data_IF_024726147757
#
_entry.id   IF_024726147757
#
_cell.length_a   1.000
_cell.length_b   1.000
_cell.length_c   1.000
_cell.angle_alpha   90.00
_cell.angle_beta   90.00
_cell.angle_gamma   90.00
#
_symmetry.space_group_name_H-M   'P 1'
#
loop_
_entity.id
_entity.type
_entity.pdbx_description
1 polymer ?
#
# COMPACT_ATOMS: atom_id res chain seq x y z
N UNK A 1 -5.70 -18.63 -3.93
CA UNK A 1 -5.41 -18.52 -1.85
C UNK A 1 -4.80 -17.06 -2.11
N UNK A 2 -5.36 -16.59 -1.26
CA UNK A 2 -5.46 -14.78 -0.47
C UNK A 2 -3.77 -14.43 -0.01
N UNK A 3 -3.33 -15.33 0.77
CA UNK A 3 -2.22 -14.87 2.09
C UNK A 3 -0.59 -15.70 1.67
N UNK A 4 0.17 -15.02 1.80
CA UNK A 4 1.47 -15.45 1.35
C UNK A 4 1.76 -16.72 2.44
N UNK A 5 2.52 -17.25 1.44
CA UNK A 5 2.85 -18.97 1.80
C UNK A 5 4.53 -18.91 1.54
N UNK A 6 5.60 -17.83 0.76
CA UNK A 6 6.83 -18.27 0.26
C UNK A 6 7.02 -16.56 0.57
N UNK A 7 8.82 -16.79 0.54
CA UNK A 7 9.25 -15.58 0.61
C UNK A 7 9.07 -15.15 -1.36
N UNK A 8 8.90 -16.04 -2.03
CA UNK A 8 8.13 -15.45 -3.71
C UNK A 8 6.98 -15.04 -3.55
N UNK A 9 5.93 -15.57 -3.10
CA UNK A 9 4.98 -14.61 -2.93
C UNK A 9 5.33 -12.93 -1.98
N UNK A 10 6.18 -12.77 -1.26
CA UNK A 10 6.05 -11.53 -0.20
C UNK A 10 6.87 -10.98 -1.56
N UNK A 11 7.69 -11.33 -2.17
CA UNK A 11 8.39 -10.55 -3.41
C UNK A 11 7.34 -10.21 -4.17
N UNK A 12 6.67 -11.42 -4.58
CA UNK A 12 5.60 -10.62 -5.65
C UNK A 12 4.53 -9.50 -5.35
N UNK A 13 4.13 -9.90 -3.85
CA UNK A 13 3.40 -8.58 -3.64
C UNK A 13 4.11 -7.40 -3.38
N UNK A 14 5.47 -7.43 -2.91
CA UNK A 14 6.46 -6.24 -2.71
C UNK A 14 6.31 -5.27 -4.08
N UNK A 15 6.72 -6.39 -5.38
CA UNK A 15 6.57 -5.81 -6.46
C UNK A 15 5.02 -5.24 -6.85
N UNK A 16 4.36 -5.75 -6.16
CA UNK A 16 2.75 -5.10 -7.14
C UNK A 16 2.94 -3.99 -6.05
N UNK A 17 2.70 -4.14 -4.86
CA UNK A 17 2.91 -2.60 -4.06
C UNK A 17 3.43 -1.44 -4.17
N UNK A 18 4.61 -1.64 -4.90
CA UNK A 18 5.94 -0.51 -5.49
C UNK A 18 4.84 0.07 -7.12
N UNK A 19 4.73 -1.47 -7.66
CA UNK A 19 4.60 -1.18 -9.06
C UNK A 19 3.08 0.21 -9.18
N UNK A 20 2.32 0.10 -7.96
CA UNK A 20 0.86 0.50 -8.32
C UNK A 20 1.32 2.27 -7.14
N UNK A 21 1.76 2.16 -6.38
CA UNK A 21 3.05 3.42 -5.63
C UNK A 21 3.48 3.92 -6.94
N UNK A 22 3.98 3.56 -7.70
CA UNK A 22 4.71 4.23 -8.68
C UNK A 22 3.99 4.35 -9.83
N UNK A 23 2.93 3.91 -10.28
CA UNK A 23 2.52 4.64 -11.39
C UNK A 23 1.54 5.56 -10.98
N UNK A 24 0.90 6.20 -9.78
CA UNK A 24 -0.34 6.50 -9.12
C UNK A 24 1.41 8.14 -9.22
N UNK A 25 2.36 7.81 -9.17
CA UNK A 25 3.23 8.85 -8.94
C UNK A 25 3.72 9.58 -10.33
N UNK A 26 4.50 8.74 -11.75
CA UNK A 26 5.27 8.90 -12.16
C UNK A 26 4.98 8.83 -13.43
N UNK A 27 3.54 9.08 -14.36
CA UNK A 27 3.11 8.54 -15.38
C UNK A 27 3.25 9.75 -16.58
N UNK A 28 3.20 11.26 -16.56
CA UNK A 28 3.59 12.47 -17.59
C UNK A 28 4.11 13.11 -17.15
N UNK A 29 5.45 13.59 -17.74
CA UNK A 29 6.46 14.31 -17.79
C UNK A 29 5.94 16.01 -18.27
N UNK A 30 5.26 16.66 -17.59
CA UNK A 30 5.08 18.15 -18.63
C UNK A 30 6.34 19.06 -18.06
N UNK A 31 7.14 19.13 -19.00
CA UNK A 31 7.95 20.15 -18.37
C UNK A 31 8.69 20.11 -16.94
N UNK A 32 8.77 20.56 -16.19
CA UNK A 32 9.27 20.99 -14.86
C UNK A 32 8.13 19.90 -13.59
N UNK A 33 7.32 19.80 -14.07
CA UNK A 33 5.90 18.86 -13.11
C UNK A 33 5.84 17.93 -13.76
N UNK A 34 6.16 16.80 -12.64
CA UNK A 34 5.90 15.24 -12.83
C UNK A 34 4.03 15.77 -12.59
N UNK A 35 3.33 14.68 -13.16
CA UNK A 35 2.29 14.50 -13.05
C UNK A 35 1.81 12.72 -13.13
N UNK A 36 1.40 12.79 -12.19
CA UNK A 36 1.22 10.92 -11.79
C UNK A 36 -0.06 10.90 -12.99
N UNK A 37 -0.26 8.92 -13.20
CA UNK A 37 -1.03 8.72 -14.10
C UNK A 37 -2.62 9.59 -13.54
N UNK A 38 -2.87 8.78 -12.34
CA UNK A 38 -3.84 9.42 -11.23
C UNK A 38 -4.42 10.79 -11.37
N UNK A 39 -3.08 12.53 -11.31
CA UNK A 39 -3.33 13.52 -11.69
C UNK A 39 -4.19 13.97 -13.18
N UNK A 40 -3.56 13.14 -14.30
CA UNK A 40 -4.33 12.96 -15.78
C UNK A 40 -5.59 12.55 -15.58
N UNK A 41 -5.62 10.99 -15.06
CA UNK A 41 -7.01 10.78 -15.34
C UNK A 41 -8.13 11.20 -14.70
N UNK A 42 -7.95 12.21 -13.50
CA UNK A 42 -8.57 12.90 -13.11
C UNK A 42 -9.11 14.15 -13.93
N UNK A 43 -8.74 14.77 -14.83
CA UNK A 43 -9.30 15.43 -15.91
C UNK A 43 -10.28 15.06 -16.73
N UNK A 44 -10.48 13.33 -16.59
CA UNK A 44 -11.69 12.53 -16.86
C UNK A 44 -12.68 12.53 -15.98
N UNK A 45 -13.82 12.78 -16.24
CA UNK A 45 -14.90 12.76 -14.99
C UNK A 45 -15.05 11.29 -14.57
N UNK A 46 -15.25 10.45 -13.57
CA UNK A 46 -15.19 9.31 -12.93
C UNK A 46 -14.31 8.50 -13.16
N UNK A 47 -12.95 8.73 -13.77
CA UNK A 47 -12.01 7.87 -14.45
C UNK A 47 -11.03 7.80 -13.30
N UNK A 48 -10.26 8.95 -12.69
CA UNK A 48 -9.93 9.07 -11.74
C UNK A 48 -10.15 8.32 -10.28
N UNK A 49 -11.92 8.72 -10.14
CA UNK A 49 -11.91 7.84 -9.12
C UNK A 49 -11.99 6.56 -8.79
N UNK A 50 -12.63 5.85 -10.10
CA UNK A 50 -12.33 4.57 -10.31
C UNK A 50 -11.01 3.95 -10.64
N UNK A 51 -10.43 4.73 -10.80
CA UNK A 51 -9.19 4.30 -10.54
C UNK A 51 -8.47 4.26 -9.46
N UNK A 52 -8.50 5.52 -8.56
CA UNK A 52 -8.34 5.70 -7.00
C UNK A 52 -9.20 4.10 -5.92
N UNK A 53 -10.07 4.23 -6.47
CA UNK A 53 -11.04 3.16 -5.92
C UNK A 53 -10.19 1.60 -6.44
N UNK A 54 -9.66 1.29 -7.28
CA UNK A 54 -9.27 0.01 -8.06
C UNK A 54 -7.87 0.06 -6.97
N UNK A 55 -7.21 1.07 -7.57
CA UNK A 55 -6.00 0.74 -6.86
C UNK A 55 -5.77 0.87 -5.27
N UNK A 56 -6.63 1.92 -4.64
CA UNK A 56 -6.67 1.60 -3.23
C UNK A 56 -7.14 0.51 -2.83
N UNK A 57 -7.96 -0.41 -3.27
CA UNK A 57 -8.32 -1.79 -3.31
C UNK A 57 -7.42 -2.80 -2.94
N UNK A 58 -6.56 -2.58 -4.18
CA UNK A 58 -5.64 -3.67 -4.58
C UNK A 58 -4.43 -3.24 -3.51
N UNK A 59 -4.03 -2.34 -2.95
CA UNK A 59 -3.12 -1.93 -1.92
C UNK A 59 -3.12 -3.12 -0.77
N UNK A 60 -4.82 -3.07 -0.17
CA UNK A 60 -5.43 -3.03 0.96
C UNK A 60 -4.93 -4.76 0.57
N UNK A 61 -5.68 -5.34 0.11
CA UNK A 61 -6.07 -6.48 -0.28
C UNK A 61 -4.08 -7.44 -0.69
N UNK A 62 -3.09 -6.64 -1.49
CA UNK A 62 -1.76 -6.66 -0.91
C UNK A 62 -1.30 -6.33 0.50
N UNK A 63 -1.61 -5.55 0.97
CA UNK A 63 -0.89 -5.80 2.57
C UNK A 63 -1.69 -6.42 3.54
N UNK A 64 -3.11 -7.23 3.28
CA UNK A 64 -3.83 -8.08 4.20
C UNK A 64 -2.80 -9.22 3.30
N UNK A 65 -2.90 -9.60 2.08
CA UNK A 65 -1.71 -11.17 1.95
C UNK A 65 -0.24 -10.84 2.36
N UNK A 66 0.10 -9.65 2.66
CA UNK A 66 1.73 -9.99 3.29
C UNK A 66 1.43 -10.23 4.77
N UNK A 67 0.10 -9.90 5.29
CA UNK A 67 -0.16 -10.18 6.57
C UNK A 67 0.75 -9.04 7.48
N UNK A 68 0.61 -7.79 6.58
CA UNK A 68 0.85 -6.49 7.51
C UNK A 68 0.19 -6.02 8.70
N UNK A 69 0.73 -5.23 9.55
CA UNK A 69 -0.16 -5.17 10.82
C UNK A 69 -1.80 -4.58 10.62
N UNK A 70 -2.54 -4.39 11.54
CA UNK A 70 -3.66 -4.13 11.21
C UNK A 70 -3.79 -2.41 11.50
N UNK A 71 -2.87 -1.71 12.59
CA UNK A 71 -2.42 -0.71 12.56
C UNK A 71 -2.33 0.07 11.26
N UNK A 72 -1.29 -0.73 10.65
CA UNK A 72 -0.95 -0.06 8.68
C UNK A 72 -1.97 -0.04 7.79
N UNK A 73 -2.58 -1.31 8.09
CA UNK A 73 -3.92 -1.56 7.30
C UNK A 73 -5.17 -0.31 7.28
N UNK A 74 -5.36 -0.15 8.48
CA UNK A 74 -6.40 0.82 8.96
C UNK A 74 -5.63 2.21 8.84
N UNK A 75 -4.37 2.47 8.65
CA UNK A 75 -3.99 3.63 7.89
C UNK A 75 -4.32 4.19 7.21
N UNK A 76 -3.45 3.04 6.24
CA UNK A 76 -4.00 2.85 4.40
C UNK A 76 -4.96 3.13 4.23
N UNK A 77 -6.20 2.08 4.83
CA UNK A 77 -7.78 2.65 4.16
C UNK A 77 -8.28 3.85 4.61
N UNK A 78 -7.76 4.07 5.82
CA UNK A 78 -8.06 5.92 6.10
C UNK A 78 -7.55 6.98 5.22
N UNK A 79 -6.32 6.82 4.72
CA UNK A 79 -6.06 7.64 3.67
C UNK A 79 -6.57 7.47 2.20
N UNK A 80 -6.86 6.15 2.00
CA UNK A 80 -7.37 5.88 0.92
C UNK A 80 -8.63 6.66 1.01
N UNK A 81 -9.79 6.27 1.70
CA UNK A 81 -10.63 6.99 2.31
C UNK A 81 -11.00 8.17 2.19
N UNK A 82 -10.12 9.25 2.69
CA UNK A 82 -9.81 10.61 2.95
C UNK A 82 -9.58 11.24 1.22
N UNK A 83 -8.94 10.15 0.97
CA UNK A 83 -8.21 10.64 -0.48
C UNK A 83 -9.89 10.41 -1.74
N UNK A 84 -10.49 9.11 -1.60
CA UNK A 84 -11.72 8.95 -2.12
C UNK A 84 -12.84 10.26 -1.51
N UNK A 85 -13.31 10.21 -0.61
CA UNK A 85 -13.89 11.65 -0.38
C UNK A 85 -13.69 13.14 -0.88
N UNK A 86 -12.38 13.27 -0.86
CA UNK A 86 -11.79 14.79 -1.50
C UNK A 86 -11.90 14.69 -3.06
N UNK A 87 -11.81 13.32 -3.62
CA UNK A 87 -12.31 13.33 -5.14
C UNK A 87 -13.89 13.49 -5.58
N UNK A 88 -14.53 13.04 -4.57
CA UNK A 88 -16.17 12.69 -4.63
C UNK A 88 -17.06 14.45 -4.30
N UNK A 89 -16.06 15.25 -3.53
CA UNK A 89 -15.63 16.80 -3.66
C UNK A 89 -16.20 17.60 -4.86
N UNK A 90 -15.65 16.90 -5.80
CA UNK A 90 -16.05 17.68 -7.41
C UNK A 90 -17.39 17.90 -7.74
N UNK A 91 -18.22 16.80 -7.14
CA UNK A 91 -19.59 17.09 -7.51
C UNK A 91 -20.59 17.93 -6.66
N UNK A 92 -19.79 18.80 -6.06
CA UNK A 92 -20.31 19.95 -5.15
C UNK A 92 -19.75 21.09 -5.95
N UNK A 93 -21.16 21.57 -6.64
CA UNK A 93 -20.90 22.86 -7.50
C UNK A 93 -20.08 23.56 -6.73
N UNK A 94 -18.71 24.70 -7.28
CA UNK A 94 -17.83 25.97 -6.72
C UNK A 94 -16.59 24.95 -5.79
N UNK A 95 -16.69 24.11 -5.50
CA UNK A 95 -15.57 23.52 -4.92
C UNK A 95 -14.63 22.65 -5.53
N UNK A 96 -15.30 22.19 -6.49
CA UNK A 96 -14.77 20.98 -7.34
C UNK A 96 -13.13 21.18 -7.77
N UNK A 97 -12.93 22.87 -8.22
CA UNK A 97 -11.46 22.98 -8.58
C UNK A 97 -10.68 22.82 -7.58
N UNK A 98 -10.63 23.46 -6.17
CA UNK A 98 -9.93 23.04 -5.21
C UNK A 98 -9.75 21.92 -4.76
N UNK A 99 -10.74 20.32 -4.56
CA UNK A 99 -10.67 19.58 -4.40
C UNK A 99 -10.20 18.82 -5.43
N UNK A 100 -9.82 19.16 -6.77
CA UNK A 100 -9.44 18.04 -7.54
C UNK A 100 -7.36 18.53 -7.06
N UNK A 101 -7.12 20.13 -7.09
CA UNK A 101 -5.47 20.38 -6.49
C UNK A 101 -5.47 19.98 -5.46
N UNK A 102 -6.43 19.64 -4.26
CA UNK A 102 -6.12 19.03 -2.72
C UNK A 102 -5.70 17.24 -3.51
N UNK A 103 -6.82 17.01 -4.23
CA UNK A 103 -6.73 15.43 -4.87
C UNK A 103 -5.40 15.23 -5.75
N UNK A 104 -5.13 15.77 -6.84
CA UNK A 104 -3.78 15.94 -7.56
C UNK A 104 -2.78 16.01 -6.67
N UNK A 105 -2.60 16.78 -5.44
CA UNK A 105 -1.79 16.80 -4.45
C UNK A 105 -0.94 15.96 -3.31
N UNK A 106 -2.58 14.85 -3.54
CA UNK A 106 -2.17 14.00 -2.17
C UNK A 106 -1.74 12.72 -2.54
N UNK A 107 -1.16 12.46 -2.88
CA UNK A 107 -0.42 11.38 -3.08
C UNK A 107 -0.89 9.98 -1.74
N UNK A 108 -1.65 9.81 -1.87
CA UNK A 108 -2.54 9.02 -1.10
C UNK A 108 -2.10 7.74 -1.05
N UNK A 109 -2.29 6.88 -2.79
CA UNK A 109 -1.51 5.99 -3.06
C UNK A 109 -0.02 5.32 -3.09
N UNK A 110 0.53 6.47 -3.12
CA UNK A 110 2.14 6.51 -2.97
C UNK A 110 2.51 6.12 -1.69
N UNK A 111 2.02 7.44 -0.41
CA UNK A 111 2.26 6.98 0.98
C UNK A 111 1.77 5.75 1.06
N UNK A 112 0.73 4.91 1.35
CA UNK A 112 0.19 3.78 0.81
C UNK A 112 0.86 2.57 0.82
N UNK A 113 1.48 2.58 -0.64
CA UNK A 113 2.22 1.77 -0.69
C UNK A 113 3.50 1.41 -0.11
N UNK A 114 4.34 2.87 0.72
CA UNK A 114 5.09 2.65 0.93
C UNK A 114 5.08 2.47 2.40
N UNK A 115 3.92 2.88 3.27
CA UNK A 115 3.45 2.25 4.30
C UNK A 115 3.86 0.79 4.61
N UNK A 116 3.01 -0.19 3.91
CA UNK A 116 3.37 -1.36 3.25
C UNK A 116 4.11 -2.02 3.19
N UNK A 117 5.31 -1.63 2.43
CA UNK A 117 6.36 -2.13 1.96
C UNK A 117 7.13 -1.77 3.34
N UNK A 118 7.18 -0.98 3.96
CA UNK A 118 7.73 -0.48 5.13
C UNK A 118 7.52 -1.61 6.31
N UNK A 119 6.36 -1.76 6.93
CA UNK A 119 5.87 -2.81 7.37
C UNK A 119 6.09 -4.01 7.03
N UNK A 120 6.42 -4.51 5.79
CA UNK A 120 7.18 -5.91 5.04
C UNK A 120 8.36 -5.55 5.77
N UNK A 121 9.16 -4.60 5.96
CA UNK A 121 10.39 -4.59 5.87
C UNK A 121 10.78 -4.71 7.83
N UNK A 122 10.18 -3.87 8.34
CA UNK A 122 9.97 -4.50 9.82
C UNK A 122 9.20 -5.23 10.46
N UNK A 123 9.00 -6.46 9.31
CA UNK A 123 8.23 -7.65 10.08
C UNK A 123 9.39 -9.06 9.57
N UNK A 124 9.78 -9.78 10.29
CA UNK A 124 10.29 -11.36 10.15
C UNK A 124 9.71 -12.13 9.57
N UNK A 125 9.66 -12.67 8.53
CA UNK A 125 8.80 -13.50 7.69
C UNK A 125 10.13 -14.87 7.49
N UNK A 126 9.53 -16.19 8.17
CA UNK A 126 9.63 -17.53 8.26
C UNK A 126 8.75 -18.01 7.21
N UNK A 127 9.49 -18.60 6.64
CA UNK A 127 9.34 -20.04 5.55
C UNK A 127 9.34 -21.28 6.56
N UNK A 128 9.02 -22.08 6.31
CA UNK A 128 9.35 -23.31 7.41
C UNK A 128 8.11 -24.15 8.07
N UNK A 129 8.17 -25.33 8.42
CA UNK A 129 7.22 -25.81 9.37
C UNK A 129 7.91 -25.96 10.88
N UNK A 130 6.68 -25.67 12.05
CA UNK A 130 7.22 -25.69 13.45
C UNK A 130 8.51 -26.68 14.12
N UNK A 131 9.13 -27.60 13.24
CA UNK A 131 9.70 -28.27 13.51
C UNK A 131 11.65 -27.66 13.09
N UNK A 132 11.16 -27.09 12.06
CA UNK A 132 12.91 -27.08 11.45
C UNK A 132 13.51 -25.93 12.49
N UNK A 133 15.04 -25.88 12.19
CA UNK A 133 15.86 -25.15 13.64
C UNK A 133 15.68 -23.59 13.26
N UNK A 134 15.49 -23.26 12.22
CA UNK A 134 15.04 -21.94 11.82
C UNK A 134 13.84 -20.82 12.65
N UNK A 135 12.91 -22.24 13.15
CA UNK A 135 11.77 -21.58 13.75
C UNK A 135 12.71 -21.50 15.57
N UNK A 136 13.31 -22.80 15.70
CA UNK A 136 13.65 -23.04 16.89
C UNK A 136 14.86 -21.74 17.50
N UNK A 137 15.56 -21.56 16.71
CA UNK A 137 15.80 -19.96 16.50
C UNK A 137 15.93 -18.97 17.17
N UNK A 138 14.90 -18.80 15.76
CA UNK A 138 13.52 -17.57 15.78
C UNK A 138 13.08 -17.25 17.49
N UNK A 139 12.77 -18.61 18.07
CA UNK A 139 11.60 -18.05 19.12
C UNK A 139 12.71 -18.36 20.18
N UNK A 140 13.86 -18.91 20.26
CA UNK A 140 14.52 -18.64 21.12
C UNK A 140 15.30 -16.72 21.21
N UNK A 141 15.36 -15.75 19.92
CA UNK A 141 15.38 -15.04 19.91
C UNK A 141 14.33 -14.27 20.38
N UNK A 142 13.36 -14.06 20.04
CA UNK A 142 12.23 -13.43 20.30
C UNK A 142 11.86 -13.45 21.64
N UNK A 143 12.39 -14.72 22.54
CA UNK A 143 12.14 -15.12 24.04
C UNK A 143 13.45 -14.38 24.87
N UNK A 144 14.03 -14.47 24.24
CA UNK A 144 15.46 -13.53 24.85
C UNK A 144 15.65 -12.10 24.64
N UNK A 145 14.52 -11.45 23.72
CA UNK A 145 14.28 -10.36 23.65
C UNK A 145 15.15 -9.42 22.40
N UNK A 146 16.25 -10.14 22.01
CA UNK A 146 17.37 -9.79 20.97
C UNK A 146 16.49 -9.50 19.70
N UNK A 147 15.22 -10.04 19.16
CA UNK A 147 14.61 -10.09 18.11
C UNK A 147 13.25 -9.22 18.78
N UNK A 148 13.52 -7.86 17.90
CA UNK A 148 12.48 -6.83 18.05
C UNK A 148 11.53 -6.43 16.91
N UNK A 149 11.85 -7.31 15.87
CA UNK A 149 10.65 -7.03 14.95
C UNK A 149 9.37 -8.16 14.83
N UNK A 150 8.21 -7.83 14.59
CA UNK A 150 7.56 -8.65 14.64
C UNK A 150 7.17 -10.06 13.61
N UNK A 151 7.38 -11.14 14.39
CA UNK A 151 7.51 -12.42 13.71
C UNK A 151 6.28 -12.94 12.49
N UNK A 152 6.27 -13.21 12.00
CA UNK A 152 5.26 -14.15 10.96
C UNK A 152 5.94 -15.44 9.79
N UNK A 153 5.11 -16.61 10.72
CA UNK A 153 5.10 -17.50 9.81
C UNK A 153 4.08 -17.86 8.99
N UNK A 154 5.12 -18.02 7.58
CA UNK A 154 4.20 -18.12 6.01
C UNK A 154 3.61 -19.59 6.04
N UNK A 155 4.22 -20.89 6.65
CA UNK A 155 4.30 -21.99 6.38
C UNK A 155 2.73 -22.34 7.07
#
# INVERSE_FOLDING_TARGET
MFIARSHIDLHNIRQSVERIGNISDNVVHFGPVKLGLEAVLEFVPFVGEIYSVIAGGLLIIEGMRARVPGTTLMAVTFLIGVRTLIGTGNLVPGIGVIAEIAAAAFRAHKISADMIARAMDDTLYIEGHKGDPEYADVLARVRAGTEKRRVVYLG
#
